data_IF_780251614975
#
_entry.id   IF_780251614975
#
_cell.length_a   1.000
_cell.length_b   1.000
_cell.length_c   1.000
_cell.angle_alpha   90.00
_cell.angle_beta   90.00
_cell.angle_gamma   90.00
#
_symmetry.space_group_name_H-M   'P 1'
#
loop_
_entity.id
_entity.type
_entity.pdbx_description
1 polymer ?
#
# COMPACT_ATOMS: atom_id res chain seq x y z
N UNK A 1 24.84 -62.40 30.78
CA UNK A 1 24.13 -61.45 30.87
C UNK A 1 24.13 -60.20 30.03
N UNK A 2 22.71 -60.04 29.13
CA UNK A 2 22.56 -59.14 28.90
C UNK A 2 22.26 -57.72 29.59
N UNK A 3 22.23 -56.47 29.23
CA UNK A 3 20.95 -55.21 29.90
C UNK A 3 21.31 -54.26 28.57
N UNK A 4 19.98 -54.64 28.16
CA UNK A 4 19.64 -53.58 26.85
C UNK A 4 20.26 -51.83 27.56
N UNK A 5 20.62 -51.38 26.54
CA UNK A 5 20.55 -49.58 26.85
C UNK A 5 19.59 -49.38 25.97
N UNK A 6 18.23 -48.51 26.06
CA UNK A 6 17.02 -47.91 25.56
C UNK A 6 17.91 -46.58 25.06
N UNK A 7 17.79 -46.47 24.40
CA UNK A 7 17.53 -45.29 23.02
C UNK A 7 16.59 -44.21 23.35
N UNK A 8 16.62 -43.27 24.34
CA UNK A 8 15.46 -41.91 24.44
C UNK A 8 15.74 -40.97 23.05
N UNK A 9 15.01 -41.37 22.29
CA UNK A 9 14.62 -40.27 21.09
C UNK A 9 13.76 -39.48 21.36
N UNK A 10 14.53 -37.83 21.95
CA UNK A 10 13.87 -36.78 21.93
C UNK A 10 14.05 -35.92 20.55
N UNK A 11 12.69 -36.12 20.31
CA UNK A 11 12.23 -35.12 19.16
C UNK A 11 11.46 -34.39 19.19
N UNK A 12 11.64 -33.27 20.55
CA UNK A 12 10.59 -32.19 20.37
C UNK A 12 11.03 -30.82 20.81
N UNK A 13 12.29 -30.58 20.21
CA UNK A 13 13.07 -29.38 20.38
C UNK A 13 13.01 -28.53 19.03
N UNK A 14 12.08 -28.37 18.42
CA UNK A 14 11.63 -27.81 17.40
C UNK A 14 11.55 -26.01 18.54
N UNK A 15 12.57 -25.21 18.24
CA UNK A 15 12.67 -24.15 19.18
C UNK A 15 11.70 -23.16 18.10
N UNK A 16 10.33 -22.82 18.56
CA UNK A 16 9.50 -21.80 18.44
C UNK A 16 10.69 -20.62 18.12
N UNK A 17 11.32 -20.07 17.17
CA UNK A 17 11.54 -18.83 16.33
C UNK A 17 10.61 -17.79 17.34
N UNK A 18 11.44 -16.68 17.73
CA UNK A 18 10.69 -15.46 18.60
C UNK A 18 9.50 -15.61 17.20
N UNK A 19 8.24 -15.17 18.35
CA UNK A 19 7.74 -14.14 17.22
C UNK A 19 8.11 -13.31 16.71
N UNK A 20 8.09 -13.05 15.28
CA UNK A 20 8.41 -11.86 14.47
C UNK A 20 7.47 -10.63 15.29
N UNK A 21 7.89 -9.77 16.04
CA UNK A 21 7.01 -8.36 16.71
C UNK A 21 6.45 -7.78 15.58
N UNK A 22 4.88 -8.22 15.27
CA UNK A 22 4.01 -7.73 14.68
C UNK A 22 4.06 -6.13 14.59
N UNK A 23 4.58 -5.24 13.38
CA UNK A 23 4.52 -4.01 13.38
C UNK A 23 3.28 -3.29 14.18
N UNK A 24 4.01 -2.26 14.90
CA UNK A 24 2.62 -1.43 15.46
C UNK A 24 1.78 -0.93 14.39
N UNK A 25 0.45 -1.72 14.70
CA UNK A 25 -1.07 -1.18 13.69
C UNK A 25 -1.13 0.13 14.16
N UNK A 26 -1.39 1.38 13.71
CA UNK A 26 -1.74 2.24 14.29
C UNK A 26 -3.30 2.94 13.10
N UNK A 27 -4.24 3.25 13.55
CA UNK A 27 -5.55 3.61 12.57
C UNK A 27 -5.56 5.39 12.92
N UNK A 28 -6.06 6.23 11.99
CA UNK A 28 -6.08 7.35 12.31
C UNK A 28 -7.30 7.52 11.16
N UNK A 29 -8.56 8.07 11.85
CA UNK A 29 -10.15 8.44 11.33
C UNK A 29 -10.20 9.68 11.07
N UNK A 30 -10.91 9.57 9.35
CA UNK A 30 -10.70 11.30 9.57
C UNK A 30 -12.01 10.77 8.69
N UNK A 31 -13.54 11.20 9.82
CA UNK A 31 -14.98 10.95 8.96
C UNK A 31 -15.68 9.46 8.99
N UNK A 32 -15.69 8.65 7.47
CA UNK A 32 -16.16 7.18 7.71
C UNK A 32 -14.83 6.92 6.93
N UNK A 33 -13.58 7.48 6.89
CA UNK A 33 -12.23 7.30 6.14
C UNK A 33 -11.18 6.66 7.31
N UNK A 34 -10.45 5.83 7.44
CA UNK A 34 -9.28 5.24 8.32
C UNK A 34 -8.10 4.83 7.49
N UNK A 35 -7.11 5.78 7.78
CA UNK A 35 -5.91 5.56 7.25
C UNK A 35 -5.10 4.20 8.14
N UNK A 36 -4.55 2.84 7.90
CA UNK A 36 -4.16 2.68 8.60
C UNK A 36 -2.69 2.33 8.03
N UNK A 37 -2.04 2.22 9.20
CA UNK A 37 -0.02 2.30 9.16
C UNK A 37 0.17 0.73 9.74
N UNK A 38 0.86 0.65 9.30
CA UNK A 38 1.35 -0.71 9.93
C UNK A 38 2.90 -0.80 9.06
N UNK A 39 4.16 -0.64 9.82
CA UNK A 39 5.39 -0.99 9.61
C UNK A 39 5.34 0.14 8.13
N UNK A 40 6.08 -0.77 6.80
CA UNK A 40 6.55 0.12 5.88
C UNK A 40 5.37 0.49 4.43
N UNK A 41 4.05 0.23 4.77
CA UNK A 41 3.00 0.18 3.64
C UNK A 41 1.54 0.93 4.98
N UNK A 42 1.11 1.16 4.36
CA UNK A 42 -0.12 1.86 4.81
C UNK A 42 -1.61 1.05 3.59
N UNK A 43 -2.75 1.85 4.17
CA UNK A 43 -4.00 0.90 3.78
C UNK A 43 -5.39 1.85 4.15
N UNK A 44 -6.07 1.65 3.33
CA UNK A 44 -6.88 2.65 3.97
C UNK A 44 -8.23 1.64 3.96
N UNK A 45 -9.26 1.81 5.17
CA UNK A 45 -10.44 1.75 4.84
C UNK A 45 -11.66 2.40 4.95
N UNK A 46 -12.65 2.38 4.01
CA UNK A 46 -13.90 3.50 3.98
C UNK A 46 -15.10 2.87 4.23
N UNK A 47 -16.00 3.23 5.28
CA UNK A 47 -17.15 2.80 5.79
C UNK A 47 -18.69 3.13 4.87
N UNK A 48 -19.58 2.62 4.70
CA UNK A 48 -21.11 3.20 4.41
C UNK A 48 -21.88 2.35 5.04
N UNK A 49 -22.41 3.03 6.67
CA UNK A 49 -23.41 1.71 6.91
C UNK A 49 -22.47 0.94 7.87
N UNK A 50 -23.00 -0.40 7.33
CA UNK A 50 -22.44 -1.79 7.83
C UNK A 50 -21.09 -2.00 6.59
N UNK A 51 -20.96 -1.59 5.75
CA UNK A 51 -19.87 -1.92 4.41
C UNK A 51 -19.20 -1.22 4.55
N UNK A 52 -17.67 -1.79 3.57
CA UNK A 52 -16.70 -1.51 3.64
C UNK A 52 -16.25 -1.67 2.42
N UNK A 53 -15.34 -0.19 1.66
CA UNK A 53 -14.05 -0.59 0.55
C UNK A 53 -13.07 -0.47 1.56
N UNK A 54 -12.16 -1.34 0.97
CA UNK A 54 -10.37 -1.49 1.13
C UNK A 54 -9.91 -1.15 0.17
N UNK A 55 -8.75 0.08 0.48
CA UNK A 55 -7.88 0.63 -0.56
C UNK A 55 -7.16 -0.38 -0.36
N UNK A 56 -5.97 -0.61 -1.47
CA UNK A 56 -4.72 -1.25 -0.93
C UNK A 56 -4.34 -2.67 0.04
N UNK A 57 -3.38 -3.20 0.52
CA UNK A 57 -3.36 -3.66 1.75
C UNK A 57 -2.59 -4.64 1.97
N UNK A 58 -0.71 -3.78 2.10
CA UNK A 58 0.55 -3.81 2.24
C UNK A 58 1.10 -5.00 2.14
N UNK A 59 1.91 -5.38 2.28
CA UNK A 59 3.23 -6.60 1.98
C UNK A 59 2.32 -7.92 2.03
N UNK A 60 3.17 -8.78 1.95
CA UNK A 60 2.45 -10.46 1.90
C UNK A 60 1.97 -10.60 3.53
N UNK A 61 2.95 -10.17 4.11
CA UNK A 61 3.02 -10.48 5.97
C UNK A 61 1.80 -9.91 6.47
N UNK A 62 1.26 -8.87 5.69
CA UNK A 62 0.09 -7.87 6.52
C UNK A 62 -1.23 -8.18 6.33
N UNK A 63 -1.24 -9.13 5.43
CA UNK A 63 -2.77 -9.77 5.67
C UNK A 63 -3.58 -10.16 7.02
N UNK A 64 -3.03 -10.89 7.76
CA UNK A 64 -3.39 -11.04 9.14
C UNK A 64 -3.81 -9.43 9.87
N UNK A 65 -2.84 -8.33 9.22
CA UNK A 65 -3.01 -7.23 10.38
C UNK A 65 -4.18 -6.38 9.27
N UNK A 66 -4.37 -6.26 8.08
CA UNK A 66 -5.58 -5.81 7.28
C UNK A 66 -7.28 -5.71 7.90
N UNK A 67 -6.91 -7.29 8.47
CA UNK A 67 -8.29 -8.23 8.62
C UNK A 67 -8.05 -7.45 10.36
N UNK A 68 -7.18 -7.58 11.10
CA UNK A 68 -7.09 -6.75 12.31
C UNK A 68 -7.12 -5.68 11.89
N UNK A 69 -7.15 -4.91 11.02
CA UNK A 69 -7.76 -3.49 11.59
C UNK A 69 -8.85 -3.52 10.96
N UNK A 70 -9.83 -4.13 10.18
CA UNK A 70 -11.04 -4.05 9.72
C UNK A 70 -11.80 -4.54 11.52
N UNK A 71 -11.39 -5.49 12.02
CA UNK A 71 -11.88 -5.57 13.28
C UNK A 71 -11.95 -4.53 14.55
N UNK A 72 -10.95 -3.97 14.47
CA UNK A 72 -10.72 -2.93 15.04
C UNK A 72 -11.18 -1.47 15.27
N UNK A 73 -12.01 -1.30 13.68
CA UNK A 73 -13.14 -0.53 13.65
C UNK A 73 -14.62 -1.00 14.02
N UNK A 74 -14.80 -1.88 14.23
CA UNK A 74 -16.10 -2.72 14.56
C UNK A 74 -16.44 -3.83 13.21
N UNK A 75 -15.96 -3.93 12.39
CA UNK A 75 -16.59 -4.39 11.35
C UNK A 75 -15.91 -6.27 11.07
N UNK A 76 -15.97 -6.85 9.99
CA UNK A 76 -15.49 -8.12 9.86
C UNK A 76 -15.46 -8.12 8.36
N UNK A 77 -14.26 -9.20 8.28
CA UNK A 77 -14.14 -9.50 6.95
C UNK A 77 -15.00 -9.31 5.60
N UNK A 78 -16.11 -10.31 6.28
CA UNK A 78 -17.38 -10.35 5.16
C UNK A 78 -18.15 -9.02 5.14
N UNK A 79 -17.78 -7.85 5.69
CA UNK A 79 -18.24 -6.83 5.13
C UNK A 79 -17.88 -5.83 4.22
N UNK A 80 -16.43 -6.49 3.81
CA UNK A 80 -15.77 -5.53 2.34
C UNK A 80 -16.91 -6.12 1.29
N UNK A 81 -17.19 -5.47 0.69
CA UNK A 81 -17.61 -4.93 -0.37
C UNK A 81 -17.35 -5.15 -1.79
N UNK A 82 -15.96 -4.14 -2.00
CA UNK A 82 -14.52 -3.81 -2.67
C UNK A 82 -13.37 -4.01 -2.20
N UNK A 83 -12.57 -3.90 -3.08
CA UNK A 83 -11.13 -3.85 -3.01
C UNK A 83 -11.02 -2.97 -4.00
N UNK A 84 -10.12 -2.01 -3.69
CA UNK A 84 -9.87 -0.76 -4.37
C UNK A 84 -7.99 -1.01 -4.61
N UNK A 85 -7.65 -0.76 -6.18
CA UNK A 85 -6.02 -1.28 -5.80
C UNK A 85 -5.69 0.24 -6.27
N UNK A 86 -4.72 1.13 -5.84
CA UNK A 86 -4.06 2.53 -6.73
C UNK A 86 -3.31 1.71 -7.41
N UNK A 87 -2.05 0.63 -7.28
CA UNK A 87 -1.40 0.33 -8.04
C UNK A 87 -0.84 -1.54 -7.55
N UNK A 88 0.11 -2.18 -8.35
CA UNK A 88 0.21 -3.49 -8.14
C UNK A 88 1.43 -4.01 -7.53
N UNK A 89 2.30 -2.73 -7.08
CA UNK A 89 3.73 -2.88 -6.30
C UNK A 89 2.83 -4.17 -5.02
N UNK A 90 4.09 -4.88 -4.97
CA UNK A 90 4.25 -5.94 -3.82
C UNK A 90 3.42 -5.39 -1.91
N UNK A 91 3.49 -4.19 -1.94
CA UNK A 91 3.79 -3.67 -0.63
C UNK A 91 1.96 -2.85 -0.73
N UNK A 92 1.24 -3.11 -1.79
CA UNK A 92 -0.06 -2.76 -1.98
C UNK A 92 -0.92 -3.79 -2.20
N UNK A 93 -0.41 -4.95 -2.49
CA UNK A 93 -1.19 -5.69 -3.00
C UNK A 93 -1.33 -7.17 -2.33
N UNK A 94 -0.13 -7.11 -1.98
CA UNK A 94 0.54 -8.30 -0.45
C UNK A 94 -0.23 -9.03 0.20
N UNK A 95 -0.71 -7.97 0.74
CA UNK A 95 -1.97 -8.58 2.27
C UNK A 95 -2.79 -8.74 1.81
N UNK A 96 -3.88 -8.45 0.74
CA UNK A 96 -5.04 -8.62 0.05
C UNK A 96 -4.87 -9.67 -0.92
N UNK A 97 -3.78 -10.62 -1.46
CA UNK A 97 -3.60 -11.42 -2.11
C UNK A 97 -4.03 -13.51 -1.92
N UNK A 98 -3.79 -13.67 -0.29
CA UNK A 98 -5.08 -14.65 0.32
C UNK A 98 -6.46 -14.10 0.58
N UNK A 99 -6.64 -12.45 0.89
CA UNK A 99 -7.71 -12.26 1.44
C UNK A 99 -8.91 -12.51 -0.19
N UNK A 100 -8.28 -11.71 -1.05
CA UNK A 100 -9.64 -11.95 -2.47
C UNK A 100 -9.34 -13.88 -3.08
N UNK A 101 -8.81 -14.57 -2.46
CA UNK A 101 -9.36 -15.95 -2.52
C UNK A 101 -10.40 -16.32 -1.62
N UNK A 102 -10.83 -15.70 -0.73
CA UNK A 102 -11.72 -15.75 0.37
C UNK A 102 -12.97 -15.30 0.24
N UNK A 103 -12.76 -13.80 -0.57
CA UNK A 103 -13.81 -13.15 -0.47
C UNK A 103 -14.24 -13.03 -2.02
N UNK A 104 -15.36 -13.10 -2.56
CA UNK A 104 -16.44 -13.31 -3.88
C UNK A 104 -16.35 -11.65 -4.13
N UNK A 105 -15.87 -10.90 -4.02
CA UNK A 105 -16.06 -8.97 -4.32
C UNK A 105 -15.15 -8.43 -5.40
N UNK A 106 -15.61 -7.61 -6.31
CA UNK A 106 -14.84 -7.06 -7.21
C UNK A 106 -13.23 -6.41 -6.68
N UNK A 107 -12.51 -6.67 -7.26
CA UNK A 107 -11.12 -5.98 -7.19
C UNK A 107 -10.53 -5.32 -8.17
N UNK A 108 -11.10 -4.00 -8.04
CA UNK A 108 -10.86 -2.90 -9.51
C UNK A 108 -9.77 -2.04 -8.97
N UNK A 109 -9.46 -1.62 -10.58
CA UNK A 109 -7.87 -1.11 -11.02
C UNK A 109 -8.23 -0.18 -11.99
N UNK A 110 -7.15 1.22 -12.11
CA UNK A 110 -7.10 1.00 -13.67
C UNK A 110 -7.01 0.38 -14.69
N UNK A 111 -7.53 0.43 -15.92
CA UNK A 111 -7.52 -0.60 -17.06
C UNK A 111 -6.05 -0.68 -17.43
N UNK A 112 -4.89 0.24 -17.42
CA UNK A 112 -3.60 -0.36 -17.37
C UNK A 112 -2.91 -1.07 -16.44
N UNK A 113 -3.37 -0.71 -14.92
CA UNK A 113 -2.71 -1.73 -13.99
C UNK A 113 -3.10 -2.97 -13.93
N UNK A 114 -4.23 -3.86 -14.39
CA UNK A 114 -4.94 -4.71 -14.68
C UNK A 114 -3.73 -5.63 -14.96
N UNK A 115 -3.35 -5.43 -16.45
CA UNK A 115 -2.08 -6.54 -16.75
C UNK A 115 -0.95 -6.81 -15.93
N UNK A 116 -0.55 -5.73 -15.13
CA UNK A 116 0.46 -5.59 -14.06
C UNK A 116 0.26 -6.53 -12.88
N UNK A 117 -1.40 -6.34 -12.36
CA UNK A 117 -1.94 -6.87 -10.89
C UNK A 117 -1.90 -8.78 -11.02
N UNK A 118 -1.93 -8.83 -12.72
CA UNK A 118 -2.14 -10.22 -13.31
C UNK A 118 -0.35 -11.07 -13.42
N UNK A 119 0.40 -9.92 -13.16
CA UNK A 119 1.73 -10.13 -13.54
C UNK A 119 1.97 -10.57 -14.73
N UNK A 120 1.36 -9.95 -15.79
CA UNK A 120 1.44 -10.08 -17.50
C UNK A 120 2.48 -9.57 -17.56
N UNK A 121 2.84 -8.57 -16.98
CA UNK A 121 4.15 -7.96 -16.91
C UNK A 121 4.09 -7.24 -15.89
N UNK A 122 5.67 -6.98 -15.07
CA UNK A 122 6.02 -6.36 -14.09
C UNK A 122 6.44 -4.69 -13.54
N UNK A 123 5.71 -4.36 -13.30
CA UNK A 123 6.76 -2.27 -13.35
C UNK A 123 6.86 -2.45 -11.60
N UNK A 124 8.11 -2.82 -11.40
CA UNK A 124 8.51 -2.37 -9.62
C UNK A 124 10.59 -3.08 -9.80
N UNK A 125 10.62 -2.33 -8.64
CA UNK A 125 12.13 -1.93 -8.14
C UNK A 125 12.83 -3.49 -8.99
N UNK A 126 13.20 -3.29 -9.79
CA UNK A 126 14.25 -4.64 -10.36
C UNK A 126 15.38 -4.91 -9.22
N UNK A 127 16.14 -6.01 -8.97
CA UNK A 127 17.56 -6.15 -8.10
C UNK A 127 18.54 -5.78 -8.73
N UNK A 128 18.58 -5.20 -9.95
CA UNK A 128 19.69 -4.08 -10.19
C UNK A 128 19.25 -3.01 -9.85
N UNK A 129 18.31 -2.33 -9.46
CA UNK A 129 17.94 -0.89 -9.07
C UNK A 129 18.07 -0.86 -7.37
N UNK A 130 18.25 -2.33 -6.87
CA UNK A 130 18.91 -2.23 -4.97
C UNK A 130 19.65 -1.47 -4.49
N UNK A 131 21.30 -1.94 -5.53
CA UNK A 131 22.17 -1.74 -5.46
C UNK A 131 22.22 0.38 -5.22
N UNK A 132 21.70 0.92 -6.06
CA UNK A 132 21.32 2.17 -6.12
C UNK A 132 20.95 3.14 -4.70
N UNK A 133 20.20 2.16 -3.83
CA UNK A 133 19.62 2.43 -2.61
C UNK A 133 20.28 2.43 -1.63
N UNK A 134 21.18 1.50 -1.43
CA UNK A 134 21.92 1.11 -0.43
C UNK A 134 22.50 1.94 -0.01
N UNK A 135 23.24 3.15 -0.28
CA UNK A 135 24.02 4.07 0.23
C UNK A 135 23.17 5.49 0.45
N UNK A 136 22.03 5.29 0.59
CA UNK A 136 21.13 6.37 1.28
C UNK A 136 20.75 5.92 2.84
N UNK A 137 20.85 6.83 3.35
CA UNK A 137 20.09 6.26 4.66
C UNK A 137 19.01 6.07 5.61
N UNK A 138 18.92 4.97 6.16
CA UNK A 138 17.87 4.33 6.40
C UNK A 138 17.62 2.65 5.21
N UNK A 139 18.02 3.05 3.95
CA UNK A 139 17.46 1.95 3.08
C UNK A 139 18.26 0.59 3.34
N UNK A 140 19.34 0.52 3.97
CA UNK A 140 19.67 -1.06 4.39
C UNK A 140 18.44 -1.86 5.59
N UNK A 141 18.72 -0.76 6.60
CA UNK A 141 17.24 -1.39 7.20
C UNK A 141 15.79 -0.88 6.93
N UNK A 142 15.59 -0.65 6.08
CA UNK A 142 14.30 -0.17 5.43
C UNK A 142 14.54 -2.07 4.59
N UNK A 143 15.49 -2.39 3.73
CA UNK A 143 15.72 -3.68 2.80
C UNK A 143 15.10 -4.71 3.73
N UNK A 144 16.21 -4.72 4.54
CA UNK A 144 15.82 -6.18 5.81
C UNK A 144 14.64 -6.25 6.10
N UNK A 145 13.92 -4.94 6.54
CA UNK A 145 12.29 -4.80 7.27
C UNK A 145 11.36 -4.92 5.92
N UNK A 146 11.57 -5.18 5.14
CA UNK A 146 10.65 -5.39 3.73
C UNK A 146 10.66 -6.71 3.17
N UNK A 147 11.93 -6.95 3.36
CA UNK A 147 12.44 -8.43 3.13
C UNK A 147 11.61 -9.54 4.14
N UNK A 148 11.43 -9.13 4.98
CA UNK A 148 11.26 -10.12 6.52
C UNK A 148 9.60 -9.84 6.15
N UNK A 149 9.08 -8.88 5.62
CA UNK A 149 7.48 -8.82 5.41
C UNK A 149 7.19 -9.78 4.03
N UNK A 150 8.20 -10.12 3.38
CA UNK A 150 7.52 -10.88 2.29
C UNK A 150 7.62 -9.90 0.92
N UNK A 151 8.53 -8.67 0.86
CA UNK A 151 8.60 -8.47 -0.75
C UNK A 151 9.56 -8.52 -1.31
N UNK A 152 9.98 -10.17 -1.32
CA UNK A 152 10.34 -11.25 -2.26
C UNK A 152 9.31 -12.51 -3.13
N UNK A 153 8.30 -12.09 -1.74
CA UNK A 153 7.56 -13.32 -2.49
C UNK A 153 6.60 -12.31 -3.70
N UNK A 154 6.06 -13.48 -4.28
CA UNK A 154 5.41 -13.55 -5.58
C UNK A 154 3.75 -12.83 -5.19
N UNK A 155 2.98 -11.81 -5.32
CA UNK A 155 1.81 -11.54 -4.94
C UNK A 155 0.77 -11.43 -6.70
N UNK A 156 -0.17 -11.75 -6.78
CA UNK A 156 -0.87 -11.63 -8.28
C UNK A 156 -2.61 -11.74 -8.03
N UNK A 157 -3.06 -10.99 -7.93
CA UNK A 157 -4.43 -10.64 -8.68
C UNK A 157 -5.72 -11.01 -9.71
N UNK A 158 -5.43 -12.39 -9.88
CA UNK A 158 -5.88 -12.74 -11.12
C UNK A 158 -7.40 -12.76 -11.61
N UNK A 159 -8.24 -12.19 -10.15
CA UNK A 159 -9.74 -11.47 -10.72
C UNK A 159 -9.47 -10.35 -10.60
N UNK A 160 -8.35 -9.67 -10.95
CA UNK A 160 -8.45 -7.81 -11.03
C UNK A 160 -9.03 -7.51 -12.37
N UNK A 161 -9.99 -6.30 -12.09
CA UNK A 161 -10.92 -5.73 -13.39
C UNK A 161 -10.45 -4.60 -13.09
N UNK A 162 -10.75 -3.61 -14.30
CA UNK A 162 -10.85 -2.56 -14.82
C UNK A 162 -11.91 -1.88 -13.93
N UNK A 163 -11.78 -0.64 -13.41
CA UNK A 163 -13.23 0.34 -13.06
C UNK A 163 -13.86 1.19 -14.18
N UNK A 164 -14.81 0.91 -14.02
CA UNK A 164 -15.64 1.68 -15.37
C UNK A 164 -14.84 3.20 -15.26
N UNK A 165 -14.70 3.95 -16.36
CA UNK A 165 -14.19 5.33 -16.98
C UNK A 165 -15.39 6.48 -16.43
N UNK A 166 -14.82 7.22 -15.64
CA UNK A 166 -15.46 8.30 -14.96
C UNK A 166 -16.49 8.47 -14.02
N UNK A 167 -16.42 9.33 -12.90
CA UNK A 167 -17.09 9.75 -11.84
C UNK A 167 -16.79 8.65 -10.79
N UNK A 168 -18.19 8.50 -10.17
CA UNK A 168 -18.03 8.31 -8.74
C UNK A 168 -18.56 6.53 -8.89
N UNK A 169 -17.44 5.50 -8.21
CA UNK A 169 -17.07 3.95 -8.50
C UNK A 169 -19.37 3.52 -7.62
N UNK A 170 -19.66 2.55 -7.82
CA UNK A 170 -19.96 1.96 -7.22
C UNK A 170 -20.21 0.83 -5.89
N UNK A 171 -19.39 1.76 -5.27
CA UNK A 171 -18.74 0.72 -3.82
C UNK A 171 -18.99 1.80 -2.95
N UNK A 172 -18.91 1.08 -1.71
CA UNK A 172 -19.37 2.31 -0.18
C UNK A 172 -18.40 3.20 -0.55
N UNK A 173 -18.44 4.35 0.16
CA UNK A 173 -18.03 5.68 0.44
C UNK A 173 -17.98 6.28 -1.07
N UNK A 174 -18.52 6.01 -1.99
CA UNK A 174 -18.91 6.11 -3.36
C UNK A 174 -17.50 6.82 -3.97
N UNK A 175 -16.11 6.29 -3.92
CA UNK A 175 -15.27 6.74 -4.65
C UNK A 175 -14.86 6.94 -5.86
N UNK A 176 -13.84 8.16 -5.88
CA UNK A 176 -13.77 8.10 -7.41
C UNK A 176 -12.62 8.31 -7.44
N UNK A 177 -11.96 7.66 -8.76
CA UNK A 177 -10.97 7.39 -9.12
C UNK A 177 -10.19 8.30 -9.66
N UNK A 178 -8.89 8.65 -9.51
CA UNK A 178 -7.91 9.89 -9.98
C UNK A 178 -6.36 9.59 -10.57
N UNK A 179 -6.65 9.63 -12.32
CA UNK A 179 -5.35 9.27 -12.65
C UNK A 179 -4.28 10.07 -12.12
N UNK A 180 -2.90 9.18 -11.66
CA UNK A 180 -2.43 9.40 -11.02
C UNK A 180 -1.11 8.63 -11.95
N UNK A 181 -1.05 8.28 -13.23
CA UNK A 181 -0.09 7.34 -14.00
C UNK A 181 1.48 7.83 -14.00
N UNK A 182 2.44 6.96 -13.84
CA UNK A 182 3.86 7.80 -13.85
C UNK A 182 4.61 6.37 -12.79
N UNK A 183 3.87 6.15 -11.30
CA UNK A 183 4.63 5.62 -10.91
C UNK A 183 4.51 4.33 -11.28
N UNK A 184 3.23 3.56 -11.86
CA UNK A 184 3.15 2.75 -12.21
C UNK A 184 2.42 3.63 -14.14
N UNK A 185 2.42 2.45 -14.51
CA UNK A 185 1.42 2.91 -15.74
C UNK A 185 0.08 3.40 -15.65
N UNK A 186 -0.35 2.75 -14.71
CA UNK A 186 -1.97 2.60 -14.53
C UNK A 186 -1.72 3.24 -13.13
N UNK A 187 -0.62 3.45 -12.38
CA UNK A 187 -1.58 3.89 -11.11
C UNK A 187 -2.50 5.08 -10.67
N UNK A 188 -3.78 4.94 -9.46
CA UNK A 188 -4.52 5.68 -9.77
C UNK A 188 -4.75 6.12 -8.29
N UNK A 189 -5.28 7.63 -7.82
CA UNK A 189 -5.60 8.01 -6.58
C UNK A 189 -6.95 7.37 -6.12
N UNK A 190 -7.30 7.69 -5.26
CA UNK A 190 -8.75 7.88 -5.23
C UNK A 190 -9.23 9.14 -3.69
N UNK A 191 -10.35 9.54 -4.35
CA UNK A 191 -11.11 10.52 -3.47
C UNK A 191 -12.16 9.98 -3.50
N UNK A 192 -12.10 10.53 -1.59
CA UNK A 192 -13.43 9.80 -1.03
C UNK A 192 -14.48 11.12 -0.88
N UNK A 193 -14.69 11.53 -1.33
CA UNK A 193 -15.66 13.04 -1.42
C UNK A 193 -16.41 13.40 -0.03
N UNK A 194 -16.84 12.48 0.83
CA UNK A 194 -17.83 12.61 1.65
C UNK A 194 -16.76 13.09 2.87
N UNK A 195 -15.77 12.28 3.06
CA UNK A 195 -14.50 12.80 4.37
C UNK A 195 -13.66 14.24 3.15
N UNK A 196 -13.49 14.37 2.42
CA UNK A 196 -12.51 15.10 1.83
C UNK A 196 -11.51 14.84 1.71
N UNK A 197 -11.34 13.01 1.58
CA UNK A 197 -9.68 12.94 1.51
C UNK A 197 -9.48 11.86 0.56
N UNK A 198 -8.20 12.35 0.66
CA UNK A 198 -7.41 11.49 -0.96
C UNK A 198 -6.42 10.42 -0.50
N UNK A 199 -6.60 9.46 -1.23
CA UNK A 199 -5.81 8.00 -1.04
C UNK A 199 -5.06 7.84 -2.21
N UNK A 200 -3.64 8.61 -2.25
CA UNK A 200 -3.01 9.15 -3.21
C UNK A 200 -2.19 7.99 -3.24
N UNK A 201 -1.82 6.56 -3.06
CA UNK A 201 -1.12 6.08 -3.29
C UNK A 201 0.21 6.31 -3.19
N UNK A 202 0.93 5.86 -4.04
CA UNK A 202 2.66 6.15 -4.02
C UNK A 202 3.09 7.21 -5.35
N UNK A 203 2.32 8.11 -5.97
CA UNK A 203 1.90 9.33 -6.41
C UNK A 203 2.25 10.24 -5.41
N UNK A 204 2.19 10.63 -4.32
CA UNK A 204 2.54 11.41 -3.60
C UNK A 204 2.49 10.83 -2.14
N UNK A 205 3.96 10.47 -1.17
CA UNK A 205 4.11 10.15 -0.38
C UNK A 205 4.02 11.07 0.92
N UNK A 206 4.51 10.98 2.21
CA UNK A 206 4.59 11.89 2.96
C UNK A 206 6.14 11.07 4.10
N UNK A 207 6.21 10.28 3.61
CA UNK A 207 7.48 9.47 4.45
C UNK A 207 7.85 8.17 3.70
N UNK A 208 9.05 7.69 3.61
CA UNK A 208 9.34 6.67 3.37
C UNK A 208 10.89 6.20 3.85
N UNK A 209 10.95 4.67 3.81
CA UNK A 209 12.30 4.39 4.50
C UNK A 209 13.31 5.04 4.10
N UNK A 210 13.83 5.16 2.90
CA UNK A 210 14.58 5.49 1.96
C UNK A 210 14.97 7.01 1.80
N UNK A 211 14.04 7.71 2.47
CA UNK A 211 14.37 8.85 2.17
C UNK A 211 14.19 9.73 4.26
N UNK A 212 14.45 11.11 4.06
CA UNK A 212 14.97 11.08 5.22
C UNK A 212 13.66 12.76 4.98
N UNK A 213 13.46 13.30 4.33
CA UNK A 213 12.37 14.36 4.05
C UNK A 213 10.77 13.94 5.04
N UNK A 214 10.46 14.52 5.09
CA UNK A 214 8.81 14.57 6.15
C UNK A 214 8.29 15.93 5.55
N UNK A 215 6.51 15.07 5.40
CA UNK A 215 5.93 15.44 5.08
C UNK A 215 5.50 15.50 3.30
N UNK A 216 4.79 15.98 2.34
CA UNK A 216 4.33 15.73 1.13
C UNK A 216 6.05 15.16 -0.05
N UNK A 217 6.34 14.51 -0.40
CA UNK A 217 7.52 14.05 -1.16
C UNK A 217 7.00 12.68 -2.45
N UNK A 218 7.71 12.90 -3.57
CA UNK A 218 8.09 11.86 -4.20
C UNK A 218 8.45 10.97 -3.88
N UNK A 219 8.55 9.68 -4.15
CA UNK A 219 9.53 8.05 -4.12
C UNK A 219 10.51 8.77 -4.72
N UNK A 220 11.59 7.92 -3.83
CA UNK A 220 12.87 8.35 -4.40
C UNK A 220 13.07 7.39 -6.10
N UNK A 221 14.21 7.91 -7.01
CA UNK A 221 13.90 7.77 -8.45
C UNK A 221 13.64 6.39 -8.51
N UNK A 222 14.22 5.43 -8.45
CA UNK A 222 14.55 3.59 -8.68
C UNK A 222 12.91 3.21 -8.41
N UNK A 223 11.99 4.00 -7.64
CA UNK A 223 10.31 3.54 -7.18
C UNK A 223 9.62 4.26 -8.31
N UNK A 224 9.96 5.03 -9.51
CA UNK A 224 8.88 5.16 -10.59
C UNK A 224 9.42 4.98 -11.91
N UNK A 225 8.58 4.27 -12.43
CA UNK A 225 8.26 4.25 -13.74
C UNK A 225 9.05 5.20 -14.66
N UNK A 226 7.96 6.34 -14.89
CA UNK A 226 8.09 7.58 -15.31
C UNK A 226 7.91 8.66 -14.60
N UNK A 227 9.26 9.31 -14.21
CA UNK A 227 9.00 10.37 -13.49
C UNK A 227 8.46 11.37 -13.60
N UNK A 228 8.75 12.08 -15.02
CA UNK A 228 7.93 13.14 -16.00
C UNK A 228 6.48 12.77 -15.79
N UNK A 229 5.65 11.80 -15.88
CA UNK A 229 4.27 11.10 -15.51
C UNK A 229 4.07 11.66 -14.64
N UNK A 230 4.65 11.33 -13.54
CA UNK A 230 4.63 11.08 -11.78
C UNK A 230 4.12 12.78 -11.96
N UNK A 231 5.26 13.16 -12.44
CA UNK A 231 5.10 14.90 -11.52
C UNK A 231 4.22 15.20 -12.32
N UNK A 232 3.42 15.44 -13.72
CA UNK A 232 2.48 15.82 -14.56
C UNK A 232 0.98 14.99 -13.55
N UNK A 233 0.99 14.31 -12.93
CA UNK A 233 -0.08 13.08 -12.88
C UNK A 233 -0.16 14.28 -11.24
N UNK A 234 0.60 14.76 -10.71
CA UNK A 234 0.36 15.32 -9.14
C UNK A 234 -0.33 16.40 -10.04
N UNK A 235 -0.81 17.23 -11.11
CA UNK A 235 -1.62 18.08 -10.96
C UNK A 235 -3.14 17.77 -11.20
N UNK A 236 -3.48 16.57 -11.37
CA UNK A 236 -4.50 16.17 -11.01
C UNK A 236 -4.85 15.79 -9.54
N UNK A 237 -3.65 15.60 -8.68
CA UNK A 237 -4.06 15.28 -7.42
C UNK A 237 -4.29 17.05 -6.62
N UNK A 238 -3.25 18.23 -7.44
CA UNK A 238 -3.44 19.68 -6.84
C UNK A 238 -4.96 19.86 -7.30
N UNK A 239 -5.61 19.42 -7.89
CA UNK A 239 -7.02 20.17 -8.40
C UNK A 239 -8.24 19.10 -7.50
N UNK A 240 -8.16 18.27 -7.01
CA UNK A 240 -8.81 17.36 -5.80
C UNK A 240 -9.01 18.22 -4.89
N UNK A 241 -10.91 18.52 -4.72
CA UNK A 241 -10.94 19.36 -3.38
C UNK A 241 -11.26 18.27 -2.12
N UNK A 242 -9.84 17.68 -1.34
CA UNK A 242 -9.64 17.64 -0.76
C UNK A 242 -9.01 18.36 0.61
N UNK A 243 -9.23 17.86 1.70
CA UNK A 243 -8.31 18.38 2.64
C UNK A 243 -7.59 18.09 3.69
N UNK A 244 -7.41 16.70 3.42
CA UNK A 244 -6.43 15.47 3.82
C UNK A 244 -6.15 14.42 2.55
N UNK A 245 -4.90 14.37 3.21
CA UNK A 245 -4.05 13.00 2.40
C UNK A 245 -3.94 12.18 2.66
N UNK A 246 -3.85 10.92 2.69
CA UNK A 246 -3.96 9.50 2.99
C UNK A 246 -2.86 8.93 1.38
N UNK A 247 -1.14 8.55 2.60
CA UNK A 247 -0.37 8.33 1.29
C UNK A 247 -0.40 6.80 1.32
N UNK A 248 0.50 6.06 0.56
CA UNK A 248 0.75 4.50 0.44
C UNK A 248 1.90 4.86 1.78
N UNK A 249 2.38 5.78 1.95
CA UNK A 249 3.66 5.51 2.77
C UNK A 249 3.72 6.89 3.78
N UNK A 250 4.05 6.69 4.58
CA UNK A 250 4.58 8.06 5.99
C UNK A 250 2.90 8.32 6.74
N UNK A 251 2.99 9.13 7.26
CA UNK A 251 1.57 9.74 8.19
C UNK A 251 0.88 10.63 7.04
N UNK A 252 -0.10 11.06 7.74
CA UNK A 252 -1.69 11.87 7.33
C UNK A 252 -1.06 12.76 7.43
N UNK A 253 -1.39 13.61 6.03
CA UNK A 253 -0.94 15.08 5.63
C UNK A 253 -2.07 15.98 5.70
N UNK A 254 -2.62 16.70 6.59
CA UNK A 254 -3.81 17.74 6.52
C UNK A 254 -3.13 19.22 6.01
N UNK A 255 -3.64 19.58 4.76
CA UNK A 255 -3.71 21.01 4.21
C UNK A 255 -3.97 20.71 2.80
N UNK A 256 -4.37 21.89 1.94
CA UNK A 256 -4.30 21.90 0.35
C UNK A 256 -3.75 20.99 -0.19
N UNK A 257 -4.85 20.30 -1.34
CA UNK A 257 -3.50 18.94 -1.91
C UNK A 257 -2.48 20.16 -3.17
N UNK A 258 -3.05 21.51 -3.22
CA UNK A 258 -2.06 22.27 -4.07
C UNK A 258 -1.10 23.06 -3.65
N UNK A 259 -1.05 23.11 -2.22
CA UNK A 259 0.23 22.75 -0.87
C UNK A 259 0.86 21.50 -1.02
N UNK A 260 0.57 20.65 -1.01
CA UNK A 260 1.03 19.17 -0.66
C UNK A 260 1.85 19.15 -2.09
N UNK A 261 0.97 19.11 -3.11
CA UNK A 261 2.14 19.29 -4.62
C UNK A 261 3.51 20.12 -4.53
N UNK A 262 3.01 21.50 -4.20
CA UNK A 262 4.07 22.26 -4.03
C UNK A 262 5.10 22.09 -3.09
N UNK A 263 4.99 21.46 -2.08
CA UNK A 263 5.86 20.95 -1.13
C UNK A 263 6.75 19.80 -1.66
N UNK A 264 6.36 18.98 -2.40
CA UNK A 264 6.72 17.79 -3.14
C UNK A 264 7.63 18.74 -3.88
N UNK A 265 7.26 19.47 -4.63
CA UNK A 265 8.15 19.41 -5.55
C UNK A 265 9.11 20.35 -6.00
N UNK A 266 8.86 21.32 -4.29
CA UNK A 266 9.95 22.13 -4.05
C UNK A 266 11.28 21.32 -3.18
N UNK A 267 10.57 20.18 -2.83
CA UNK A 267 11.69 18.89 -2.11
C UNK A 267 12.85 18.18 -3.26
N UNK A 268 11.88 17.82 -4.40
CA UNK A 268 12.84 17.41 -5.92
C UNK A 268 14.23 18.16 -5.47
N UNK A 269 14.02 19.49 -6.17
CA UNK A 269 15.46 20.24 -6.30
C UNK A 269 16.33 19.97 -5.42
N UNK A 270 16.11 19.34 -3.94
CA UNK A 270 17.08 18.77 -2.97
C UNK A 270 17.61 17.88 -2.78
N UNK A 271 16.92 16.94 -3.64
CA UNK A 271 17.19 15.50 -3.76
C UNK A 271 17.97 14.74 -5.22
N UNK A 272 18.29 15.68 -5.83
CA UNK A 272 19.53 15.84 -6.99
C UNK A 272 20.40 15.13 -6.54
N UNK A 273 21.28 14.60 -6.86
CA UNK A 273 22.69 13.69 -6.73
C UNK A 273 23.51 14.55 -6.68
#
# INVERSE_FOLDING_TARGET
MLRLLACFTDSDTWRRLPSMTTAALSITQIENTHLVRCGHANWVLVEEGSDLTLIDGGYPANGTDVERSIEQIGHQLGDVRAILVTHAHIDHIGGIADIVTRLEVPVLMDPLEVPHAKREYLQQLSPAGVPLLLWRRGAPKWLRDVIGVGALKGAELPRAQSFASGGALDVPGRIVPIPTHGHTDGHSAYLVPEAGVIASGDALVTGHGTSTVAGPQFLVCPFNHDREATDQALDNIAAVPAGVLFPGHGPVYEGSMTAAVEQARAGRTRMRP
#
